data_IF_785352456130
#
_entry.id   IF_785352456130
#
_cell.length_a   1.000
_cell.length_b   1.000
_cell.length_c   1.000
_cell.angle_alpha   90.00
_cell.angle_beta   90.00
_cell.angle_gamma   90.00
#
_symmetry.space_group_name_H-M   'P 1'
#
loop_
_entity.id
_entity.type
_entity.pdbx_description
1 polymer ?
#
# COMPACT_ATOMS: atom_id res chain seq x y z
N UNK A 1 -84.30 -6.39 -24.83
CA UNK A 1 -83.33 -5.89 -23.88
C UNK A 1 -82.10 -6.36 -24.17
N UNK A 2 -81.30 -5.77 -24.38
CA UNK A 2 -79.70 -6.50 -24.96
C UNK A 2 -78.68 -5.91 -23.59
N UNK A 3 -78.51 -6.63 -22.72
CA UNK A 3 -77.00 -6.38 -21.85
C UNK A 3 -75.54 -6.67 -22.36
N UNK A 4 -75.08 -5.27 -22.71
CA UNK A 4 -73.99 -5.03 -23.02
C UNK A 4 -72.97 -5.61 -21.44
N UNK A 5 -71.82 -6.86 -21.54
CA UNK A 5 -70.95 -7.07 -20.87
C UNK A 5 -69.54 -6.26 -21.52
N UNK A 6 -69.41 -5.08 -20.23
CA UNK A 6 -68.22 -4.62 -20.26
C UNK A 6 -66.99 -5.29 -19.63
N UNK A 7 -65.88 -5.80 -20.42
CA UNK A 7 -64.33 -6.68 -20.28
C UNK A 7 -63.67 -5.39 -19.96
N UNK A 8 -63.21 -5.33 -18.92
CA UNK A 8 -62.34 -4.60 -18.23
C UNK A 8 -61.06 -5.00 -18.10
N UNK A 9 -60.27 -5.21 -19.48
CA UNK A 9 -58.80 -5.44 -19.13
C UNK A 9 -57.84 -4.40 -18.73
N UNK A 10 -57.13 -5.09 -17.10
CA UNK A 10 -56.63 -4.42 -16.29
C UNK A 10 -54.63 -4.93 -17.36
N UNK A 11 -54.05 -4.12 -17.80
CA UNK A 11 -52.83 -4.15 -18.24
C UNK A 11 -52.08 -3.51 -16.89
N UNK A 12 -51.19 -5.12 -16.34
CA UNK A 12 -50.72 -5.17 -15.21
C UNK A 12 -48.98 -4.61 -16.04
N UNK A 13 -48.77 -3.52 -15.62
CA UNK A 13 -47.05 -3.18 -16.13
C UNK A 13 -46.54 -3.67 -14.90
N UNK A 14 -45.63 -4.33 -15.65
CA UNK A 14 -44.30 -4.96 -15.29
C UNK A 14 -43.12 -3.69 -15.72
N UNK A 15 -42.84 -3.25 -14.25
CA UNK A 15 -41.79 -2.50 -14.25
C UNK A 15 -40.58 -4.09 -14.56
N UNK A 16 -39.83 -3.47 -15.60
CA UNK A 16 -38.44 -4.46 -15.60
C UNK A 16 -37.49 -3.39 -15.01
N UNK A 17 -36.75 -3.48 -14.30
CA UNK A 17 -36.07 -3.44 -13.54
C UNK A 17 -35.08 -3.66 -14.30
N UNK A 18 -34.43 -3.13 -15.18
CA UNK A 18 -33.02 -3.09 -15.94
C UNK A 18 -31.99 -3.34 -15.03
N UNK A 19 -31.07 -4.74 -14.74
CA UNK A 19 -30.03 -4.64 -14.11
C UNK A 19 -28.86 -3.57 -14.25
N UNK A 20 -28.84 -2.66 -13.71
CA UNK A 20 -27.94 -1.21 -13.58
C UNK A 20 -26.60 -1.88 -14.03
N UNK A 21 -26.12 -1.22 -15.05
CA UNK A 21 -24.55 -2.35 -15.48
C UNK A 21 -23.35 -2.18 -14.41
N UNK A 22 -23.29 -3.28 -14.07
CA UNK A 22 -21.99 -3.61 -13.21
C UNK A 22 -20.48 -2.73 -13.55
N UNK A 23 -20.57 -2.07 -12.72
CA UNK A 23 -19.11 -1.24 -12.76
C UNK A 23 -17.97 -1.61 -13.04
N UNK A 24 -17.14 -2.02 -14.03
CA UNK A 24 -16.00 -2.77 -14.17
C UNK A 24 -14.40 -1.47 -14.83
N UNK A 25 -13.82 -1.31 -13.92
CA UNK A 25 -12.53 -0.97 -13.77
C UNK A 25 -11.54 -0.98 -15.20
N UNK A 26 -10.69 -0.77 -15.65
CA UNK A 26 -9.88 -0.71 -16.66
C UNK A 26 -8.61 -1.94 -16.45
N UNK A 27 -8.61 -1.92 -14.69
CA UNK A 27 -7.87 -3.39 -14.20
C UNK A 27 -8.81 -4.47 -14.73
N UNK A 28 -9.92 -4.44 -14.53
CA UNK A 28 -10.75 -5.63 -15.05
C UNK A 28 -11.77 -5.82 -13.15
N UNK A 29 -11.30 -4.72 -12.36
CA UNK A 29 -12.18 -5.17 -10.97
C UNK A 29 -13.55 -4.85 -11.30
N UNK A 30 -14.24 -5.34 -10.22
CA UNK A 30 -15.94 -5.03 -10.18
C UNK A 30 -15.48 -4.23 -9.02
N UNK A 31 -16.67 -3.18 -9.07
CA UNK A 31 -17.01 -2.49 -7.97
C UNK A 31 -17.77 -3.39 -6.69
N UNK A 32 -18.60 -4.07 -7.43
CA UNK A 32 -19.55 -5.06 -6.51
C UNK A 32 -18.88 -5.59 -5.78
N UNK A 33 -17.76 -5.81 -5.94
CA UNK A 33 -17.01 -6.99 -4.95
C UNK A 33 -16.17 -6.28 -4.09
N UNK A 34 -16.17 -5.27 -3.64
CA UNK A 34 -15.82 -4.34 -3.00
C UNK A 34 -16.73 -3.81 -1.82
N UNK A 35 -18.00 -4.23 -2.17
CA UNK A 35 -19.10 -3.29 -1.45
C UNK A 35 -20.05 -4.51 -0.52
N UNK A 36 -18.65 -4.40 0.80
CA UNK A 36 -19.17 -5.15 2.11
C UNK A 36 -19.58 -4.35 3.09
N UNK A 37 -20.30 -5.03 4.37
CA UNK A 37 -20.02 -4.41 5.72
C UNK A 37 -18.60 -4.91 6.41
N UNK A 38 -18.02 -4.35 7.21
CA UNK A 38 -16.60 -4.27 8.51
C UNK A 38 -16.73 -3.82 9.09
N UNK A 39 -16.92 -4.49 10.40
CA UNK A 39 -17.20 -3.63 11.99
C UNK A 39 -18.22 -2.27 11.86
N UNK A 40 -19.49 -2.68 11.22
CA UNK A 40 -20.51 -1.83 10.69
C UNK A 40 -20.32 -0.53 10.32
N UNK A 41 -19.12 -0.84 9.40
CA UNK A 41 -18.49 0.28 8.01
C UNK A 41 -18.74 -0.41 6.65
N UNK A 42 -19.53 0.62 5.97
CA UNK A 42 -19.47 0.10 4.38
C UNK A 42 -18.01 0.26 3.73
N UNK A 43 -17.91 -0.81 3.06
CA UNK A 43 -16.03 -0.66 2.30
C UNK A 43 -16.66 -0.61 0.57
N UNK A 44 -16.11 0.32 -0.02
CA UNK A 44 -16.51 0.26 -1.74
C UNK A 44 -14.97 0.50 -2.37
N UNK A 45 -14.89 0.18 -3.13
CA UNK A 45 -13.66 0.73 -4.47
C UNK A 45 -14.47 2.20 -4.83
N UNK A 46 -12.88 3.08 -4.87
CA UNK A 46 -12.95 4.31 -5.68
C UNK A 46 -12.07 3.95 -6.77
N UNK A 47 -12.05 4.82 -7.85
CA UNK A 47 -11.61 5.22 -9.44
C UNK A 47 -10.91 6.37 -9.07
N UNK A 48 -9.77 6.82 -9.30
CA UNK A 48 -9.22 7.83 -9.73
C UNK A 48 -8.34 7.83 -11.26
N UNK A 49 -9.15 8.48 -12.01
CA UNK A 49 -8.26 8.50 -13.30
C UNK A 49 -8.29 10.42 -14.19
N UNK A 50 -7.12 10.62 -14.61
CA UNK A 50 -6.87 11.57 -15.16
C UNK A 50 -7.11 11.64 -16.48
N UNK A 51 -6.69 12.96 -17.00
CA UNK A 51 -7.04 13.11 -18.24
C UNK A 51 -5.60 12.37 -19.21
N UNK A 52 -4.49 11.72 -18.92
CA UNK A 52 -4.06 10.66 -19.81
C UNK A 52 -4.65 9.15 -19.83
N UNK A 53 -5.38 9.40 -19.49
CA UNK A 53 -5.97 7.32 -18.92
C UNK A 53 -5.19 7.05 -17.71
N UNK A 54 -4.50 7.35 -17.31
CA UNK A 54 -3.83 6.78 -15.84
C UNK A 54 -5.34 6.29 -14.98
N UNK A 55 -5.08 4.89 -14.45
CA UNK A 55 -6.27 4.33 -13.51
C UNK A 55 -5.69 4.07 -12.07
N UNK A 56 -6.05 5.02 -11.04
CA UNK A 56 -5.88 4.07 -9.86
C UNK A 56 -6.78 3.72 -9.03
N UNK A 57 -7.30 2.31 -8.43
CA UNK A 57 -8.13 2.00 -7.59
C UNK A 57 -7.85 2.22 -6.68
N UNK A 58 -8.59 2.72 -5.59
CA UNK A 58 -8.56 2.58 -3.82
C UNK A 58 -10.15 2.16 -3.35
N UNK A 59 -9.68 1.19 -2.10
CA UNK A 59 -10.52 0.87 -1.55
C UNK A 59 -10.34 1.33 -0.17
N UNK A 60 -11.85 2.13 0.61
CA UNK A 60 -11.58 2.52 1.81
C UNK A 60 -10.98 1.40 3.05
N UNK A 61 -10.91 0.01 2.76
CA UNK A 61 -10.52 -0.55 3.56
C UNK A 61 -9.03 -0.86 3.55
N UNK A 62 -8.70 -0.29 4.65
CA UNK A 62 -6.95 -0.05 5.04
C UNK A 62 -6.69 1.47 4.12
N UNK A 63 -7.29 2.28 3.49
CA UNK A 63 -6.76 3.27 2.53
C UNK A 63 -6.28 2.69 1.11
N UNK A 64 -6.54 1.31 1.36
CA UNK A 64 -5.21 0.76 0.05
C UNK A 64 -5.33 0.94 -1.56
N UNK A 65 -4.74 1.57 -2.12
CA UNK A 65 -3.82 0.90 -3.64
C UNK A 65 -4.01 -0.15 -3.70
N UNK A 66 -5.44 -0.74 -4.70
CA UNK A 66 -5.89 -2.09 -5.23
C UNK A 66 -5.37 -2.44 -6.10
N UNK A 67 -5.41 -1.16 -7.30
CA UNK A 67 -4.61 -1.30 -8.85
C UNK A 67 -4.02 0.22 -9.27
N UNK A 68 -2.86 -0.27 -9.94
CA UNK A 68 -2.72 1.07 -10.77
C UNK A 68 -1.78 0.55 -12.43
N UNK A 69 -3.14 1.48 -13.43
CA UNK A 69 -2.77 0.94 -14.39
C UNK A 69 -2.32 2.60 -15.66
N UNK A 70 -1.17 1.75 -16.03
CA UNK A 70 0.17 2.57 -16.28
C UNK A 70 0.60 2.05 -18.25
N UNK A 71 0.67 2.89 -18.81
CA UNK A 71 0.77 2.64 -20.22
C UNK A 71 2.15 2.09 -20.11
N UNK A 72 2.97 0.59 -20.82
CA UNK A 72 4.09 -0.08 -21.07
C UNK A 72 4.75 0.88 -22.37
N UNK A 73 6.13 0.96 -22.75
CA UNK A 73 6.89 1.55 -23.97
C UNK A 73 5.91 1.01 -25.36
N UNK A 74 4.85 -0.14 -25.16
CA UNK A 74 4.68 -0.35 -26.44
C UNK A 74 2.86 0.19 -26.55
N UNK A 75 2.62 1.47 -25.39
CA UNK A 75 0.94 1.56 -25.26
C UNK A 75 0.31 0.77 -24.63
N UNK A 76 0.45 -0.22 -24.13
CA UNK A 76 -0.58 -1.55 -23.44
C UNK A 76 -0.55 -1.46 -21.97
N UNK A 77 -1.39 -0.82 -21.34
CA UNK A 77 -1.90 -0.49 -20.23
C UNK A 77 -1.88 -1.94 -19.19
N UNK A 78 -0.91 -1.28 -18.31
CA UNK A 78 -0.20 -2.55 -17.08
C UNK A 78 -1.20 -1.93 -15.64
N UNK A 79 -1.05 -3.10 -15.25
CA UNK A 79 -1.55 -3.25 -13.40
C UNK A 79 -0.54 -3.20 -12.93
N UNK A 80 0.32 -2.37 -12.55
CA UNK A 80 1.98 -2.65 -11.38
C UNK A 80 2.13 -2.71 -10.31
N UNK A 81 0.55 -3.14 -9.80
CA UNK A 81 0.70 -3.40 -8.19
C UNK A 81 0.06 -4.71 -7.94
N UNK A 82 0.35 -5.52 -6.81
CA UNK A 82 -0.26 -6.70 -6.26
C UNK A 82 -1.61 -5.91 -5.42
N UNK A 83 -1.82 -7.52 -5.33
CA UNK A 83 -3.64 -7.04 -4.46
C UNK A 83 -4.82 -8.11 -4.52
N UNK A 84 -5.76 -7.87 -4.38
CA UNK A 84 -6.88 -8.85 -4.38
C UNK A 84 -7.94 -8.11 -5.29
N UNK A 85 -8.89 -9.30 -5.68
CA UNK A 85 -9.99 -8.67 -6.41
C UNK A 85 -11.39 -8.47 -5.63
N UNK A 86 -11.07 -8.96 -4.06
CA UNK A 86 -12.31 -8.25 -3.71
C UNK A 86 -12.11 -7.63 -1.77
N UNK A 87 -12.91 -7.66 -1.52
CA UNK A 87 -12.83 -7.01 -0.23
C UNK A 87 -12.67 -8.59 0.68
N UNK A 88 -13.79 -9.63 0.61
CA UNK A 88 -13.38 -11.04 1.25
C UNK A 88 -12.03 -11.41 1.18
N UNK A 89 -11.39 -11.05 0.51
CA UNK A 89 -10.08 -11.56 0.40
C UNK A 89 -9.19 -11.11 1.00
N UNK A 90 -8.96 -9.76 1.08
CA UNK A 90 -8.45 -8.42 2.18
C UNK A 90 -8.44 -8.94 3.79
N UNK A 91 -10.00 -9.34 3.96
CA UNK A 91 -10.55 -9.99 4.90
C UNK A 91 -9.94 -10.98 5.93
N UNK A 92 -10.04 -12.06 4.55
CA UNK A 92 -9.56 -13.78 5.05
C UNK A 92 -8.36 -13.45 4.59
N UNK A 93 -7.70 -13.28 4.16
CA UNK A 93 -6.62 -13.41 3.68
C UNK A 93 -5.29 -11.89 5.04
N UNK A 94 -5.23 -12.17 5.48
CA UNK A 94 -4.30 -10.61 6.41
C UNK A 94 -2.95 -10.63 5.13
N UNK A 95 -2.86 -9.18 4.75
CA UNK A 95 -1.58 -8.63 4.02
C UNK A 95 -1.44 -7.14 4.18
N UNK A 96 -0.64 -6.80 3.81
CA UNK A 96 -0.35 -5.20 3.91
C UNK A 96 -0.09 -4.99 2.36
N UNK A 97 -0.76 -5.52 1.26
CA UNK A 97 -1.14 -5.14 0.23
C UNK A 97 -1.59 -3.57 -0.23
N UNK A 98 -1.12 -2.85 -0.74
CA UNK A 98 -1.40 -1.22 -1.36
C UNK A 98 -1.57 -0.38 0.35
N UNK A 99 -1.83 -0.87 1.82
CA UNK A 99 -2.26 -0.22 3.06
C UNK A 99 -1.76 1.00 2.84
N UNK A 100 -2.17 2.04 3.95
CA UNK A 100 -2.09 3.09 4.44
C UNK A 100 -1.80 2.38 5.64
N UNK A 101 -0.60 2.43 5.81
CA UNK A 101 0.13 1.80 7.52
C UNK A 101 -0.12 3.03 8.32
N UNK A 102 -0.37 2.65 9.82
CA UNK A 102 -0.49 3.29 10.91
C UNK A 102 -0.91 2.40 12.06
N UNK A 103 -1.01 3.10 13.43
CA UNK A 103 -0.54 4.81 13.80
C UNK A 103 0.66 4.49 13.26
N UNK A 104 1.47 3.50 13.53
CA UNK A 104 2.94 3.64 13.25
C UNK A 104 3.50 2.42 12.42
N UNK A 105 4.30 2.76 11.51
CA UNK A 105 4.84 1.71 10.42
C UNK A 105 6.45 1.78 10.46
N UNK A 106 6.45 0.13 9.94
CA UNK A 106 7.52 -0.71 10.87
C UNK A 106 7.33 -1.02 12.17
N UNK A 107 8.77 -1.19 12.98
CA UNK A 107 8.75 -1.80 13.89
C UNK A 107 9.20 -0.95 14.76
N UNK A 108 7.99 -1.27 16.44
CA UNK A 108 8.52 -0.56 17.71
C UNK A 108 9.51 -1.73 18.30
N UNK A 109 10.47 -1.40 19.17
CA UNK A 109 11.33 -2.40 20.17
C UNK A 109 10.49 -3.15 20.99
N UNK A 110 9.99 -3.81 21.01
CA UNK A 110 9.38 -4.96 21.71
C UNK A 110 8.11 -4.13 22.31
N UNK A 111 7.61 -3.79 21.25
CA UNK A 111 6.26 -2.71 20.99
C UNK A 111 6.25 -2.04 22.38
N UNK A 112 7.53 -1.06 22.72
CA UNK A 112 7.65 -0.21 23.81
C UNK A 112 8.12 0.62 23.29
N UNK A 113 7.80 2.21 24.05
CA UNK A 113 8.26 3.75 23.95
C UNK A 113 7.93 4.45 25.23
N UNK A 114 8.44 5.37 25.34
CA UNK A 114 8.40 6.22 26.47
C UNK A 114 8.19 7.57 25.84
N UNK A 115 7.18 8.26 26.23
CA UNK A 115 6.67 9.71 25.88
C UNK A 115 6.21 10.52 27.13
N UNK A 116 6.79 11.73 27.49
CA UNK A 116 6.54 12.34 28.29
C UNK A 116 6.69 11.90 29.65
N UNK A 117 7.62 10.66 29.89
CA UNK A 117 8.57 9.90 31.10
C UNK A 117 7.18 9.00 31.48
N UNK A 118 6.04 8.93 31.01
CA UNK A 118 5.04 7.42 30.65
C UNK A 118 5.76 6.35 29.61
N UNK A 119 5.80 5.37 30.00
CA UNK A 119 5.63 4.02 29.17
C UNK A 119 5.05 3.51 28.50
N UNK A 120 4.73 2.87 27.72
CA UNK A 120 3.51 2.42 26.65
C UNK A 120 4.09 1.39 26.35
N UNK A 121 3.24 -0.08 26.46
CA UNK A 121 3.28 -1.22 26.18
C UNK A 121 2.07 -1.34 24.65
N UNK A 122 2.79 -1.84 23.22
CA UNK A 122 1.59 -2.06 22.13
C UNK A 122 1.77 -3.37 22.29
N UNK A 123 1.04 -4.23 21.75
CA UNK A 123 0.86 -5.44 21.08
C UNK A 123 2.27 -6.09 20.74
N UNK A 124 2.42 -7.01 20.31
CA UNK A 124 4.27 -7.82 20.04
C UNK A 124 3.48 -8.90 19.06
N UNK A 125 3.03 -8.54 17.46
CA UNK A 125 2.62 -9.11 16.81
C UNK A 125 2.99 -9.75 15.93
N UNK A 126 4.91 -9.49 15.47
CA UNK A 126 5.92 -9.70 15.06
C UNK A 126 6.97 -9.89 15.48
N UNK A 127 7.43 -11.53 15.94
CA UNK A 127 9.15 -11.68 16.26
C UNK A 127 9.64 -10.59 17.58
N UNK A 128 8.26 -10.52 18.52
CA UNK A 128 8.35 -9.43 19.63
C UNK A 128 8.26 -7.92 19.97
N UNK A 129 8.21 -7.82 18.55
CA UNK A 129 8.11 -6.44 18.48
C UNK A 129 6.21 -5.67 17.82
N UNK A 130 6.08 -5.00 17.89
CA UNK A 130 4.79 -4.44 17.51
C UNK A 130 5.31 -3.81 15.90
N UNK A 131 5.16 -4.72 14.96
CA UNK A 131 5.07 -4.12 13.55
C UNK A 131 3.52 -3.78 13.27
N UNK A 132 3.86 -2.51 12.17
CA UNK A 132 2.43 -1.74 11.62
C UNK A 132 1.07 -1.40 12.20
N UNK A 133 1.79 -0.64 13.14
CA UNK A 133 0.47 -0.44 14.46
C UNK A 133 -0.01 -1.26 14.80
N UNK A 134 0.18 -2.83 15.13
CA UNK A 134 -0.36 -4.38 15.99
C UNK A 134 -0.87 -4.83 14.88
N UNK A 135 -1.52 -5.64 15.70
CA UNK A 135 -2.48 -6.56 15.05
C UNK A 135 -3.77 -6.06 14.28
N UNK A 136 -4.26 -4.94 14.67
CA UNK A 136 -5.64 -4.53 14.45
C UNK A 136 -5.19 -2.72 13.75
N UNK A 137 -4.10 -2.51 12.76
CA UNK A 137 -3.65 -1.70 12.67
C UNK A 137 -4.30 -0.95 11.69
N UNK A 138 -4.03 0.42 10.91
CA UNK A 138 -4.88 1.08 10.11
C UNK A 138 -5.10 0.52 8.84
N UNK A 139 -4.88 -0.49 8.56
CA UNK A 139 -4.45 -1.61 7.34
C UNK A 139 -5.74 -2.30 7.29
N UNK A 140 -6.42 -2.67 8.90
CA UNK A 140 -7.37 -3.80 8.71
C UNK A 140 -9.08 -3.17 9.38
N UNK A 141 -8.35 -1.54 9.24
CA UNK A 141 -9.63 -0.83 9.52
C UNK A 141 -10.48 0.06 8.37
N UNK A 142 -11.50 0.14 8.62
CA UNK A 142 -12.50 0.95 7.17
C UNK A 142 -12.75 2.47 7.49
N UNK A 143 -11.94 3.08 6.22
CA UNK A 143 -11.94 4.47 6.42
C UNK A 143 -13.47 5.23 5.74
N UNK A 144 -13.32 6.19 6.35
CA UNK A 144 -14.81 7.20 5.85
C UNK A 144 -14.08 8.02 4.65
N UNK A 145 -14.72 7.84 3.57
CA UNK A 145 -13.99 8.29 2.09
C UNK A 145 -15.47 9.18 1.72
N UNK A 146 -14.52 9.97 1.10
CA UNK A 146 -15.39 11.01 0.19
C UNK A 146 -14.32 11.35 -0.95
N UNK A 147 -14.95 11.22 -2.35
CA UNK A 147 -14.02 11.52 -3.99
C UNK A 147 -14.71 12.75 -3.84
N UNK A 148 -14.21 13.76 -4.33
CA UNK A 148 -14.51 15.37 -4.15
C UNK A 148 -14.65 15.42 -5.73
N UNK A 149 -13.41 14.94 -6.59
CA UNK A 149 -13.37 14.45 -8.05
C UNK A 149 -12.83 13.72 -8.43
N UNK A 150 -12.97 13.24 -10.00
CA UNK A 150 -12.44 12.22 -10.50
C UNK A 150 -10.67 11.63 -10.07
N UNK A 151 -10.33 12.75 -9.55
CA UNK A 151 -8.71 12.77 -9.30
C UNK A 151 -8.25 12.89 -7.80
N UNK A 152 -9.08 13.16 -7.00
CA UNK A 152 -8.76 13.03 -5.48
C UNK A 152 -9.97 12.24 -4.81
N UNK A 153 -9.18 11.59 -3.69
CA UNK A 153 -10.01 11.14 -2.84
C UNK A 153 -9.22 11.28 -1.31
N UNK A 154 -10.20 11.14 -0.31
CA UNK A 154 -9.91 11.48 1.22
C UNK A 154 -10.18 10.61 1.66
N UNK A 155 -9.56 9.95 2.88
CA UNK A 155 -10.03 8.82 3.77
C UNK A 155 -9.54 9.28 4.97
N UNK A 156 -10.68 9.35 5.72
CA UNK A 156 -10.34 9.40 7.16
C UNK A 156 -10.75 8.24 8.59
N UNK A 157 -10.05 8.04 9.32
CA UNK A 157 -9.95 7.36 10.25
C UNK A 157 -9.57 8.00 11.50
N UNK A 158 -10.67 7.68 12.55
CA UNK A 158 -10.73 8.20 13.94
C UNK A 158 -10.37 7.13 14.84
N UNK A 159 -8.71 6.95 15.62
CA UNK A 159 -8.85 5.91 16.23
C UNK A 159 -8.76 6.28 17.84
N UNK A 160 -9.50 5.78 18.45
CA UNK A 160 -9.80 5.72 20.18
C UNK A 160 -8.35 6.07 21.22
N UNK A 161 -8.14 6.49 22.47
CA UNK A 161 -7.16 6.80 22.99
C UNK A 161 -7.25 5.06 23.71
N UNK A 162 -5.62 4.40 23.20
CA UNK A 162 -5.55 2.99 23.66
C UNK A 162 -5.51 2.02 22.86
N UNK A 163 -6.24 2.40 21.79
CA UNK A 163 -6.58 1.86 20.34
C UNK A 163 -5.08 1.15 20.05
N UNK A 164 -4.54 -0.14 20.00
CA UNK A 164 -3.78 -0.87 19.91
C UNK A 164 -2.38 -0.39 21.38
N UNK A 165 -2.56 -0.04 21.80
CA UNK A 165 -1.63 0.49 23.03
C UNK A 165 -1.14 2.18 23.27
N UNK A 166 -1.53 2.53 21.90
CA UNK A 166 -1.19 4.07 21.44
C UNK A 166 -2.11 5.30 22.11
N UNK A 167 -1.32 6.10 23.04
CA UNK A 167 -2.24 6.92 23.37
C UNK A 167 -2.89 8.18 22.90
N UNK A 168 -4.05 8.48 22.97
CA UNK A 168 -4.28 9.96 22.37
C UNK A 168 -5.53 9.33 21.52
N UNK A 169 -7.05 9.69 21.51
CA UNK A 169 -7.60 9.98 20.43
C UNK A 169 -6.79 10.88 19.03
N UNK A 170 -6.61 10.31 17.80
CA UNK A 170 -6.34 10.45 17.06
C UNK A 170 -6.99 10.68 15.54
N UNK A 171 -7.45 11.43 15.06
CA UNK A 171 -7.89 11.65 13.33
C UNK A 171 -6.85 11.91 12.78
N UNK A 172 -6.90 10.94 11.49
CA UNK A 172 -5.94 10.62 11.04
C UNK A 172 -6.65 10.42 9.11
N UNK A 173 -6.14 11.49 7.83
CA UNK A 173 -6.72 11.75 6.98
C UNK A 173 -5.52 11.41 6.19
N UNK A 174 -5.72 10.41 4.64
CA UNK A 174 -5.03 9.80 3.29
C UNK A 174 -5.44 10.79 2.55
N UNK A 175 -5.03 11.99 2.35
CA UNK A 175 -4.97 12.49 1.07
C UNK A 175 -4.89 12.21 -0.34
N UNK A 176 -4.99 11.11 -1.10
CA UNK A 176 -4.93 10.82 -2.46
C UNK A 176 -5.06 11.43 -3.85
N UNK A 177 -4.07 12.01 -4.60
CA UNK A 177 -4.71 12.90 -5.91
C UNK A 177 -3.86 11.81 -6.91
N UNK A 178 -4.61 11.79 -8.27
CA UNK A 178 -3.59 11.26 -9.57
C UNK A 178 -3.68 12.39 -10.12
N UNK A 179 -2.30 12.72 -10.09
CA UNK A 179 -2.17 14.18 -11.44
C UNK A 179 -2.16 14.02 -12.84
N UNK A 180 -2.20 14.79 -13.29
CA UNK A 180 -2.08 15.24 -14.61
C UNK A 180 -0.75 14.24 -15.45
N UNK A 181 0.39 14.56 -14.64
CA UNK A 181 1.99 14.08 -15.12
C UNK A 181 1.70 12.61 -14.96
N UNK A 182 0.74 12.04 -14.16
CA UNK A 182 0.87 10.59 -13.75
C UNK A 182 1.61 10.10 -12.21
N UNK A 183 1.64 11.74 -11.61
CA UNK A 183 1.94 10.97 -9.77
C UNK A 183 0.59 10.62 -8.96
N UNK A 184 1.08 9.84 -8.14
CA UNK A 184 0.18 9.56 -7.10
C UNK A 184 0.61 10.52 -5.92
N UNK A 185 -0.09 11.71 -5.72
CA UNK A 185 0.48 12.27 -4.59
C UNK A 185 -0.36 11.84 -3.32
N UNK A 186 0.36 11.07 -2.14
CA UNK A 186 -0.06 10.41 -1.38
C UNK A 186 0.21 11.93 0.07
N UNK A 187 -0.57 12.44 0.54
CA UNK A 187 -0.72 13.01 1.52
C UNK A 187 -1.70 12.64 3.35
N UNK A 188 -0.34 12.93 4.37
CA UNK A 188 -0.84 12.11 5.41
C UNK A 188 -1.63 13.68 6.37
N UNK A 189 -2.02 14.06 6.92
CA UNK A 189 -2.49 14.90 8.23
C UNK A 189 -2.93 13.96 9.36
N UNK A 190 -2.23 14.26 10.80
CA UNK A 190 -2.60 14.12 11.87
C UNK A 190 -3.43 14.85 13.07
N UNK A 191 -4.52 15.02 13.64
CA UNK A 191 -5.18 15.43 14.69
C UNK A 191 -4.93 14.77 16.05
N UNK A 192 -4.26 15.13 16.89
CA UNK A 192 -4.49 14.37 18.46
C UNK A 192 -5.28 15.47 19.55
N UNK A 193 -5.62 14.68 20.01
CA UNK A 193 -6.09 15.17 21.53
C UNK A 193 -4.91 15.10 22.98
N UNK A 194 -3.85 14.11 22.32
CA UNK A 194 -2.42 13.99 23.41
C UNK A 194 -1.65 13.42 22.81
N UNK A 195 -0.25 13.81 23.41
CA UNK A 195 0.63 13.58 22.80
C UNK A 195 0.94 11.94 22.45
N UNK A 196 1.09 11.72 21.19
CA UNK A 196 1.44 10.27 20.84
C UNK A 196 2.49 10.41 19.75
N UNK A 197 2.93 9.06 19.30
CA UNK A 197 3.49 8.71 17.66
C UNK A 197 3.10 8.36 17.14
N UNK A 198 3.40 9.23 15.22
CA UNK A 198 2.44 8.71 14.17
C UNK A 198 3.59 8.60 13.36
N UNK A 199 3.62 7.50 12.69
CA UNK A 199 4.55 7.21 11.49
C UNK A 199 3.49 6.32 10.39
N UNK A 200 2.90 7.45 9.26
CA UNK A 200 2.43 6.27 8.04
C UNK A 200 3.41 6.29 7.14
N UNK A 201 3.28 5.10 6.20
CA UNK A 201 3.44 4.93 5.02
C UNK A 201 2.58 4.36 4.17
N UNK A 202 2.84 4.12 2.74
CA UNK A 202 1.88 3.59 2.05
C UNK A 202 2.50 1.57 1.23
N UNK A 203 1.96 0.60 1.69
CA UNK A 203 2.59 -0.77 1.37
C UNK A 203 2.62 -1.12 0.06
N UNK A 204 2.19 -0.50 -1.19
CA UNK A 204 2.19 -1.00 -2.28
C UNK A 204 3.25 -2.14 -2.60
N UNK A 205 2.71 -3.18 -3.26
CA UNK A 205 3.74 -3.71 -3.42
C UNK A 205 3.85 -3.89 -5.41
N UNK A 206 4.91 -3.37 -5.88
CA UNK A 206 5.09 -2.92 -7.08
C UNK A 206 5.79 -4.07 -7.71
N UNK A 207 5.39 -4.32 -9.08
CA UNK A 207 5.93 -5.16 -10.33
C UNK A 207 5.51 -4.46 -11.52
N UNK A 208 6.56 -3.82 -11.95
CA UNK A 208 6.57 -2.78 -13.40
C UNK A 208 6.13 -3.62 -14.45
N UNK A 209 6.41 -4.90 -14.58
CA UNK A 209 6.07 -5.85 -15.74
C UNK A 209 4.65 -6.20 -15.86
N UNK A 210 3.92 -5.92 -14.32
CA UNK A 210 2.28 -6.28 -14.25
C UNK A 210 1.81 -7.45 -14.65
N UNK A 211 2.90 -8.75 -14.16
CA UNK A 211 2.13 -9.82 -14.56
C UNK A 211 2.40 -10.88 -12.67
N UNK A 212 3.05 -10.06 -12.12
CA UNK A 212 3.37 -10.77 -11.16
C UNK A 212 4.41 -11.67 -10.89
N UNK A 213 5.33 -12.14 -11.90
CA UNK A 213 6.26 -12.74 -12.01
C UNK A 213 7.60 -12.10 -11.04
N UNK A 214 9.04 -12.78 -11.08
CA UNK A 214 9.54 -12.39 -10.29
C UNK A 214 10.19 -10.81 -10.96
N UNK A 215 10.65 -9.87 -10.01
CA UNK A 215 10.96 -8.96 -10.71
C UNK A 215 12.24 -8.25 -9.70
N UNK A 216 12.92 -9.50 -10.23
CA UNK A 216 14.60 -9.09 -9.75
C UNK A 216 15.73 -8.64 -10.76
N UNK A 217 14.97 -8.81 -12.24
CA UNK A 217 15.48 -7.63 -13.21
C UNK A 217 15.41 -6.38 -13.09
N UNK A 218 14.53 -5.99 -11.95
CA UNK A 218 14.03 -4.27 -11.86
C UNK A 218 15.18 -3.89 -11.38
N UNK A 219 15.75 -2.48 -12.39
CA UNK A 219 16.67 -1.90 -12.11
C UNK A 219 16.45 -0.85 -10.77
N UNK A 220 16.77 -0.94 -9.67
CA UNK A 220 16.88 -0.12 -8.58
C UNK A 220 17.64 1.24 -8.22
N UNK A 221 17.68 2.22 -8.03
CA UNK A 221 18.27 3.09 -7.40
C UNK A 221 18.20 4.03 -6.34
N UNK A 222 18.70 4.54 -5.66
CA UNK A 222 18.58 4.90 -4.09
C UNK A 222 19.23 6.30 -3.99
N UNK A 223 18.69 7.42 -3.97
CA UNK A 223 19.92 7.95 -3.61
C UNK A 223 20.49 8.36 -2.01
N UNK A 224 20.90 7.59 -1.13
CA UNK A 224 21.33 6.70 -0.09
C UNK A 224 23.00 6.27 0.04
N UNK A 225 23.30 7.11 1.06
CA UNK A 225 24.86 6.93 1.61
C UNK A 225 24.87 6.13 2.85
N UNK A 226 23.77 5.63 3.34
CA UNK A 226 23.54 5.21 4.42
C UNK A 226 22.42 4.13 4.52
N UNK A 227 22.40 3.50 5.52
CA UNK A 227 20.93 1.99 5.96
C UNK A 227 20.94 1.64 7.39
N UNK A 228 19.96 1.48 7.67
CA UNK A 228 19.87 0.96 8.95
C UNK A 228 20.16 -0.78 9.13
N UNK A 229 21.01 -1.23 9.98
CA UNK A 229 21.18 -2.12 9.60
C UNK A 229 20.01 -2.82 10.80
N UNK A 230 20.22 -4.49 10.72
CA UNK A 230 18.72 -4.44 11.57
C UNK A 230 19.55 -6.36 12.10
N UNK A 231 18.80 -6.57 13.19
CA UNK A 231 18.91 -7.91 13.70
C UNK A 231 18.15 -8.85 13.13
N UNK A 232 18.16 -10.08 13.55
CA UNK A 232 17.46 -11.62 13.08
C UNK A 232 15.78 -11.44 13.48
N UNK A 233 15.39 -10.51 14.05
CA UNK A 233 14.05 -10.57 14.28
C UNK A 233 13.59 -9.17 13.89
N UNK A 234 14.55 -8.53 12.25
CA UNK A 234 13.91 -7.07 11.55
C UNK A 234 14.16 -6.22 12.52
N UNK A 235 14.37 -6.26 13.49
CA UNK A 235 14.83 -4.87 14.41
C UNK A 235 15.61 -4.25 14.25
N UNK A 236 16.05 -2.24 14.26
CA UNK A 236 16.21 -1.77 13.60
C UNK A 236 17.79 -1.63 14.80
N UNK A 237 19.09 -1.71 14.64
CA UNK A 237 20.43 -2.15 15.91
C UNK A 237 20.77 -0.74 16.91
N UNK A 238 19.90 0.61 16.15
CA UNK A 238 20.15 2.15 16.73
C UNK A 238 21.51 2.21 15.62
N UNK A 239 22.48 1.45 14.47
CA UNK A 239 23.73 1.67 13.68
C UNK A 239 22.65 2.37 12.60
N UNK A 240 23.88 3.33 12.15
CA UNK A 240 23.75 4.01 10.74
C UNK A 240 24.62 3.57 9.77
N UNK A 241 24.73 2.64 9.23
CA UNK A 241 25.98 1.83 8.15
C UNK A 241 26.08 2.57 7.09
N UNK A 242 27.61 2.91 6.59
CA UNK A 242 27.33 3.47 4.88
C UNK A 242 27.35 1.88 4.26
N UNK A 243 26.19 2.49 2.95
CA UNK A 243 25.77 1.41 1.79
C UNK A 243 27.62 0.88 1.24
N UNK A 244 28.74 1.94 0.91
CA UNK A 244 29.61 1.49 -0.10
C UNK A 244 30.09 0.41 0.00
N UNK A 245 30.94 -0.31 -0.63
CA UNK A 245 31.31 -1.48 -0.59
C UNK A 245 30.44 -2.45 -0.27
N UNK A 246 29.50 -2.40 0.32
CA UNK A 246 28.14 -3.59 0.04
C UNK A 246 27.18 -3.91 -0.72
N UNK A 247 26.43 -4.99 -0.46
CA UNK A 247 25.19 -5.62 -1.25
C UNK A 247 24.36 -4.08 -1.17
N UNK A 248 24.21 -3.42 -0.25
CA UNK A 248 23.23 -2.59 0.15
C UNK A 248 23.32 -0.88 -0.89
N UNK A 249 24.58 -1.36 -1.84
CA UNK A 249 24.80 0.11 -2.35
C UNK A 249 23.90 0.24 -4.05
N UNK A 250 22.70 0.90 -3.49
CA UNK A 250 21.76 1.41 -4.81
C UNK A 250 22.34 2.59 -5.21
N UNK A 251 22.95 3.39 -5.26
CA UNK A 251 23.50 4.40 -5.72
C UNK A 251 23.69 4.77 -7.09
N UNK A 252 24.05 3.46 -8.05
CA UNK A 252 23.35 3.70 -9.44
C UNK A 252 22.34 2.32 -9.43
N UNK A 253 21.64 2.22 -10.56
CA UNK A 253 21.09 1.44 -11.33
C UNK A 253 21.24 0.31 -11.16
N UNK A 254 20.63 -0.85 -10.50
CA UNK A 254 21.76 -2.32 -9.88
C UNK A 254 20.38 -2.82 -9.71
N UNK A 255 20.32 -4.20 -10.89
CA UNK A 255 19.20 -5.06 -10.37
C UNK A 255 18.96 -5.96 -9.26
N UNK A 256 17.90 -5.55 -8.57
CA UNK A 256 17.12 -6.24 -7.06
C UNK A 256 17.43 -7.40 -6.98
N UNK A 257 18.01 -8.38 -7.72
CA UNK A 257 18.25 -10.04 -8.06
C UNK A 257 19.75 -10.16 -7.98
N UNK A 258 20.77 -8.80 -8.25
CA UNK A 258 21.99 -8.49 -8.54
C UNK A 258 22.75 -9.87 -7.63
N UNK A 259 22.37 -9.11 -6.29
CA UNK A 259 23.12 -9.18 -5.04
C UNK A 259 22.82 -9.42 -4.19
N UNK A 260 20.80 -10.02 -3.96
CA UNK A 260 19.96 -10.12 -3.01
C UNK A 260 20.19 -11.56 -1.96
N UNK A 261 20.68 -12.45 -3.07
CA UNK A 261 21.46 -13.93 -2.33
C UNK A 261 22.30 -13.81 -1.69
N UNK A 262 23.09 -12.65 -1.71
CA UNK A 262 24.43 -13.12 -1.43
C UNK A 262 24.47 -12.81 0.88
N UNK A 263 24.17 -14.19 1.12
CA UNK A 263 23.78 -14.55 2.37
C UNK A 263 25.11 -14.47 3.36
N UNK A 264 26.30 -13.94 2.38
CA UNK A 264 27.81 -14.36 3.80
C UNK A 264 27.52 -12.83 4.20
N UNK A 265 26.74 -11.47 3.79
CA UNK A 265 26.40 -10.33 3.98
C UNK A 265 25.38 -10.87 5.00
N UNK A 266 25.72 -10.36 6.15
CA UNK A 266 24.81 -10.40 7.36
C UNK A 266 23.43 -9.64 7.29
N UNK A 267 23.38 -9.16 7.29
CA UNK A 267 21.76 -8.00 6.48
C UNK A 267 21.05 -8.86 5.24
N UNK A 268 21.41 -9.26 4.21
CA UNK A 268 20.76 -9.76 3.70
C UNK A 268 20.33 -11.46 3.74
N UNK A 269 20.94 -12.18 5.10
CA UNK A 269 20.72 -13.49 5.97
C UNK A 269 19.54 -12.77 6.81
N UNK A 270 19.91 -11.79 7.57
CA UNK A 270 18.63 -11.49 8.77
C UNK A 270 17.54 -10.67 7.90
N UNK A 271 17.42 -10.13 6.47
CA UNK A 271 16.02 -10.14 5.71
C UNK A 271 15.50 -10.84 4.79
N UNK A 272 16.61 -12.81 4.86
CA UNK A 272 16.10 -13.03 3.84
C UNK A 272 16.16 -12.56 2.18
N UNK A 273 16.97 -11.50 2.06
CA UNK A 273 17.14 -10.87 1.01
C UNK A 273 17.14 -8.60 1.54
N UNK A 274 16.54 -7.98 0.65
CA UNK A 274 16.16 -6.59 0.86
C UNK A 274 15.22 -6.87 1.77
N UNK A 275 15.02 -6.27 3.32
CA UNK A 275 13.97 -5.60 3.85
C UNK A 275 14.73 -4.71 5.10
N UNK A 276 15.14 -3.39 4.62
CA UNK A 276 15.87 -2.81 5.21
C UNK A 276 15.42 -1.04 5.18
N UNK A 277 15.71 -0.12 5.56
CA UNK A 277 15.61 1.27 5.75
C UNK A 277 16.85 1.51 4.56
N UNK A 278 16.73 2.60 3.65
CA UNK A 278 18.06 3.55 3.61
C UNK A 278 17.83 5.06 3.75
N UNK A 279 18.79 5.76 4.80
CA UNK A 279 18.84 6.99 5.26
C UNK A 279 19.08 7.55 3.69
N UNK A 280 17.89 8.75 3.53
CA UNK A 280 17.99 9.70 2.43
C UNK A 280 18.66 10.65 2.35
N UNK A 281 19.83 11.12 1.41
CA UNK A 281 20.55 12.22 0.77
C UNK A 281 19.62 13.49 0.85
N UNK A 282 18.49 13.33 0.47
CA UNK A 282 17.52 14.34 0.09
C UNK A 282 16.70 15.20 1.30
N UNK A 283 16.90 14.70 2.24
CA UNK A 283 16.71 14.63 3.95
C UNK A 283 15.65 15.90 4.07
N UNK A 284 14.42 15.13 3.27
CA UNK A 284 13.03 15.72 3.55
C UNK A 284 12.90 16.90 2.31
N UNK A 285 13.64 16.89 1.38
CA UNK A 285 13.29 17.95 0.30
C UNK A 285 12.46 16.95 -0.59
N UNK A 286 11.11 17.98 -0.74
CA UNK A 286 10.36 16.75 -1.62
C UNK A 286 10.33 16.91 -2.84
N UNK A 287 11.04 17.82 -3.43
CA UNK A 287 11.11 18.36 -4.79
C UNK A 287 12.71 17.27 -5.66
N UNK A 288 13.19 17.03 -4.77
CA UNK A 288 14.41 16.04 -4.78
C UNK A 288 13.82 14.36 -5.00
N UNK A 289 14.41 13.82 -6.39
CA UNK A 289 14.21 12.25 -6.53
C UNK A 289 14.79 11.94 -5.35
N UNK A 290 14.25 10.50 -4.57
CA UNK A 290 15.00 9.77 -3.64
C UNK A 290 15.15 8.60 -4.09
N UNK A 291 14.21 7.82 -5.06
CA UNK A 291 14.60 6.79 -5.39
C UNK A 291 14.17 6.15 -7.14
N UNK A 292 14.37 5.28 -7.56
CA UNK A 292 13.94 4.72 -9.08
C UNK A 292 13.68 2.90 -9.28
N UNK A 293 12.61 3.14 -9.42
CA UNK A 293 12.81 1.55 -9.66
C UNK A 293 11.82 1.68 -11.24
N UNK A 294 12.52 0.55 -11.87
CA UNK A 294 12.73 0.97 -13.56
C UNK A 294 12.30 -1.13 -13.82
N UNK A 295 11.28 -0.92 -14.57
CA UNK A 295 11.36 -2.11 -15.71
C UNK A 295 11.82 -2.67 -16.79
N UNK A 296 13.16 -2.62 -17.37
CA UNK A 296 13.70 -3.26 -18.25
C UNK A 296 12.90 -3.98 -19.45
N UNK A 297 11.67 -4.57 -19.17
CA UNK A 297 11.12 -5.25 -20.17
C UNK A 297 10.34 -4.33 -20.38
N UNK A 298 9.29 -3.71 -19.65
CA UNK A 298 8.01 -2.70 -20.25
C UNK A 298 8.45 -1.29 -20.29
N UNK A 299 9.70 -1.13 -20.00
CA UNK A 299 9.84 0.31 -20.11
C UNK A 299 9.53 1.22 -18.89
N UNK A 300 8.88 0.68 -17.73
CA UNK A 300 7.97 1.88 -17.03
C UNK A 300 8.61 1.64 -16.14
N UNK A 301 8.75 3.32 -15.33
CA UNK A 301 9.85 4.06 -14.53
C UNK A 301 8.70 4.41 -13.31
N UNK A 302 8.99 3.77 -11.93
CA UNK A 302 8.39 4.61 -10.88
C UNK A 302 9.65 5.55 -10.29
N UNK A 303 9.71 6.61 -9.90
CA UNK A 303 10.30 7.67 -9.58
C UNK A 303 9.31 8.13 -7.98
N UNK A 304 10.19 8.00 -7.00
CA UNK A 304 9.68 8.55 -5.72
C UNK A 304 10.28 9.24 -5.20
N UNK A 305 9.09 10.26 -4.65
CA UNK A 305 9.70 11.90 -3.89
C UNK A 305 9.24 11.38 -2.67
N UNK A 306 9.91 12.31 -1.52
CA UNK A 306 9.42 12.16 -0.27
C UNK A 306 9.99 13.34 0.52
N UNK A 307 8.79 14.22 1.87
CA UNK A 307 9.97 14.73 2.74
C UNK A 307 9.91 13.83 3.98
N UNK A 308 9.82 12.30 3.98
CA UNK A 308 10.73 11.58 4.87
C UNK A 308 11.90 11.77 4.74
N UNK A 309 12.35 11.08 6.29
CA UNK A 309 13.86 10.79 5.95
C UNK A 309 14.35 9.73 5.33
N UNK A 310 13.89 8.43 5.28
CA UNK A 310 14.06 7.17 5.05
C UNK A 310 12.94 6.69 4.26
N UNK A 311 13.42 5.37 3.40
CA UNK A 311 12.84 4.32 2.81
C UNK A 311 13.27 3.11 3.34
N UNK A 312 11.82 2.11 3.24
CA UNK A 312 12.08 0.90 3.60
C UNK A 312 11.74 0.26 1.64
N UNK A 313 12.74 -0.86 1.74
CA UNK A 313 12.62 -1.41 -0.15
C UNK A 313 12.90 -2.93 1.20
N UNK A 314 11.11 -3.63 0.48
CA UNK A 314 11.22 -4.77 0.31
C UNK A 314 10.69 -5.64 -0.70
N UNK A 315 11.63 -6.73 -0.66
CA UNK A 315 12.12 -7.06 -1.85
C UNK A 315 10.85 -8.51 -2.19
N UNK A 316 9.69 -8.54 -1.32
CA UNK A 316 8.61 -9.83 -1.48
C UNK A 316 9.43 -11.09 -1.05
N UNK A 317 10.12 -11.09 0.09
CA UNK A 317 11.02 -12.12 0.60
C UNK A 317 9.83 -13.24 0.93
N UNK A 318 8.89 -12.82 1.13
CA UNK A 318 7.92 -13.48 1.98
C UNK A 318 6.82 -13.91 1.79
N UNK A 319 6.49 -13.83 0.33
CA UNK A 319 5.83 -14.08 -0.55
C UNK A 319 6.20 -15.48 -1.02
N UNK A 320 5.09 -16.14 -0.92
CA UNK A 320 5.56 -17.97 -1.12
C UNK A 320 4.78 -18.78 -1.96
N UNK A 321 3.83 -18.20 -2.57
CA UNK A 321 2.99 -18.67 -3.46
C UNK A 321 1.82 -19.35 -2.50
N UNK A 322 1.29 -18.97 -1.21
CA UNK A 322 0.26 -19.43 -0.68
C UNK A 322 -1.19 -18.79 -1.18
N UNK A 323 -0.72 -17.71 -1.47
CA UNK A 323 -1.50 -16.17 -1.73
C UNK A 323 -2.04 -15.78 -3.40
N UNK A 324 -2.99 -16.34 -3.94
CA UNK A 324 -3.75 -15.97 -4.88
C UNK A 324 -4.50 -14.63 -5.14
N UNK A 325 -3.88 -13.95 -5.94
CA UNK A 325 -4.31 -12.21 -6.00
C UNK A 325 -4.82 -11.65 -7.36
N UNK A 326 -4.98 -11.13 -7.79
CA UNK A 326 -6.16 -10.47 -8.90
C UNK A 326 -5.91 -11.30 -10.08
N UNK A 327 -6.43 -11.34 -10.88
CA UNK A 327 -6.93 -12.41 -11.93
C UNK A 327 -6.22 -13.78 -11.72
N UNK A 328 -6.37 -14.31 -10.56
CA UNK A 328 -6.36 -15.38 -10.16
C UNK A 328 -4.53 -15.84 -10.12
N UNK A 329 -3.68 -14.50 -10.20
CA UNK A 329 -2.11 -15.32 -10.55
C UNK A 329 -1.63 -15.22 -8.57
N UNK A 330 -0.98 -16.57 -9.00
CA UNK A 330 -0.21 -16.60 -7.45
C UNK A 330 1.23 -16.19 -7.15
N UNK A 331 1.12 -15.12 -5.83
CA UNK A 331 2.11 -14.41 -5.53
C UNK A 331 3.38 -15.23 -5.20
N UNK A 332 4.24 -14.88 -5.90
CA UNK A 332 5.59 -16.06 -5.44
C UNK A 332 6.49 -15.02 -4.65
N UNK A 333 7.59 -15.84 -4.25
CA UNK A 333 9.05 -15.28 -3.42
C UNK A 333 9.30 -13.86 -4.76
N UNK A 334 9.54 -12.90 -4.27
CA UNK A 334 10.34 -11.76 -4.94
C UNK A 334 9.15 -11.41 -6.61
N UNK A 335 8.08 -11.35 -6.25
CA UNK A 335 7.17 -11.27 -6.87
C UNK A 335 6.94 -9.55 -7.29
N UNK A 336 7.43 -9.26 -6.75
CA UNK A 336 7.36 -7.41 -6.12
C UNK A 336 8.38 -7.01 -5.33
N UNK A 337 8.49 -4.83 -5.69
CA UNK A 337 9.36 -4.59 -4.82
C UNK A 337 8.48 -3.45 -3.63
N UNK A 338 8.44 -3.31 -2.47
CA UNK A 338 7.85 -2.15 -1.42
C UNK A 338 9.09 -0.98 -1.28
N UNK A 339 8.36 0.05 -1.53
CA UNK A 339 9.15 1.03 -1.46
C UNK A 339 8.39 2.29 -0.53
N UNK A 340 8.45 2.04 0.99
CA UNK A 340 8.06 2.91 1.73
C UNK A 340 8.60 3.78 2.59
N UNK A 341 8.03 4.98 2.30
CA UNK A 341 8.42 6.00 2.78
C UNK A 341 8.31 6.55 3.93
N UNK A 342 8.94 6.95 5.20
CA UNK A 342 9.23 6.44 6.36
C UNK A 342 10.17 7.84 7.38
N UNK A 343 9.68 7.37 8.85
CA UNK A 343 10.93 8.03 9.51
C UNK A 343 11.48 6.57 10.21
N UNK A 344 12.29 6.40 10.62
CA UNK A 344 13.16 5.33 11.11
C UNK A 344 13.77 5.69 12.48
#
# INVERSE_FOLDING_TARGET
>A
MKKLCVWAVAALLMAACTPKAEKTTDSGLLQSNFQMEVDGKKTDLYTLRNKNNMEVCVTNFGGRIVSVMVPDKDGQMRDVVLGFDSIQDYVSKPSDFGASIGRYANRINQGRFTLDGTEYQLPQNNYGHCLHGGPQGFQYRVFDAVQPNPQELELTYTAEDGEEGFPGNITCKVLMKLTDDNAIDIRYEAETDKPTIVNMTNHSYFNLDGDAARNEAHLLTIDADYYTPVDSTFMTTGEIAPVEGTPMDFRTPTPVGARINDYDFVQLKNGNGYDHNWVLNTKGDITRKCATLESPLTGIVLDVYTNEPGIQVYAGNFLDGSLTGKKGITYNQRASVCLETQKY
#
